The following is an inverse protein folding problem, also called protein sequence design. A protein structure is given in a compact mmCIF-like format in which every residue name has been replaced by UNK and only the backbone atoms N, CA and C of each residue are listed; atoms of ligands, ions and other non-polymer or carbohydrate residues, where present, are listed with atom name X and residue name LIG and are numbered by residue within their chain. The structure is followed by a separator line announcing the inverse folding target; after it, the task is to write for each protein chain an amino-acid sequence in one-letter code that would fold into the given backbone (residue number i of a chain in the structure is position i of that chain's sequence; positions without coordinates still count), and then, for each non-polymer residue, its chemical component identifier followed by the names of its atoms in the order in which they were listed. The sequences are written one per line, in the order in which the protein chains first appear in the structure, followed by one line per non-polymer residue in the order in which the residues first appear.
data_IF_226460687476
#
_entry.id   IF_226460687476
#
_cell.length_a   1.000
_cell.length_b   1.000
_cell.length_c   1.000
_cell.angle_alpha   90.00
_cell.angle_beta   90.00
_cell.angle_gamma   90.00
#
_symmetry.space_group_name_H-M   'P 1'
#
loop_
_entity.id
_entity.type
_entity.pdbx_description
1 polymer ?
#
# COMPACT_ATOMS: atom_id res chain seq x y z
N UNK A 1 -8.39 8.75 9.35
CA UNK A 1 -7.63 7.77 8.13
C UNK A 1 -7.18 8.68 7.00
N UNK A 2 -6.39 8.58 6.75
CA UNK A 2 -5.36 9.52 5.71
C UNK A 2 -5.84 9.42 4.29
N UNK A 3 -6.63 10.16 3.62
CA UNK A 3 -7.27 10.42 3.01
C UNK A 3 -6.70 9.52 1.30
N UNK A 4 -5.48 9.82 1.12
CA UNK A 4 -4.52 8.88 0.38
C UNK A 4 -4.45 7.52 0.10
N UNK A 5 -4.82 6.93 1.64
CA UNK A 5 -4.46 5.12 1.98
C UNK A 5 -5.61 4.95 1.35
N UNK A 6 -6.99 5.39 1.46
CA UNK A 6 -8.34 5.31 1.06
C UNK A 6 -8.21 4.81 -0.49
N UNK A 7 -7.48 5.83 -1.02
CA UNK A 7 -7.14 5.97 -2.86
C UNK A 7 -6.46 4.42 -3.15
N UNK A 8 -5.21 4.09 -2.84
CA UNK A 8 -4.52 3.02 -2.58
C UNK A 8 -5.07 1.82 -2.65
N UNK A 9 -6.08 1.71 -1.82
CA UNK A 9 -6.68 1.01 -2.03
C UNK A 9 -7.65 0.12 -2.91
N UNK A 10 -8.45 1.19 -3.59
CA UNK A 10 -9.14 1.60 -4.55
C UNK A 10 -8.64 1.05 -5.95
N UNK A 11 -7.17 1.80 -5.62
CA UNK A 11 -6.44 1.37 -6.97
C UNK A 11 -6.27 -0.37 -6.84
N UNK A 12 -5.83 -0.66 -5.81
CA UNK A 12 -5.51 -2.02 -5.79
C UNK A 12 -6.92 -2.97 -7.01
N UNK A 13 -7.88 -2.40 -6.40
CA UNK A 13 -8.81 -3.32 -6.67
C UNK A 13 -9.47 -3.31 -7.79
N UNK A 14 -8.69 -2.03 -8.21
CA UNK A 14 -9.24 -1.91 -10.07
C UNK A 14 -8.64 -2.29 -10.65
N UNK A 15 -7.31 -2.14 -10.67
CA UNK A 15 -5.61 -3.25 -10.91
C UNK A 15 -6.43 -4.40 -10.30
N UNK A 16 -7.04 -5.27 -9.91
CA UNK A 16 -6.69 -6.54 -9.25
C UNK A 16 -5.56 -7.27 -9.01
N UNK A 17 -4.92 -6.09 -8.36
CA UNK A 17 -3.65 -6.75 -7.02
C UNK A 17 -4.47 -7.09 -5.90
N UNK A 18 -4.02 -8.70 -5.81
CA UNK A 18 -4.58 -9.11 -4.40
C UNK A 18 -3.45 -8.50 -3.58
N UNK A 19 -4.24 -8.46 -2.30
CA UNK A 19 -3.43 -7.65 -1.03
C UNK A 19 -4.44 -8.11 0.17
N UNK A 20 -3.29 -8.02 1.18
CA UNK A 20 -3.74 -8.35 2.48
C UNK A 20 -2.76 -7.55 3.71
N UNK A 21 -3.82 -6.71 4.53
CA UNK A 21 -3.18 -5.76 5.50
C UNK A 21 -2.76 -6.33 6.40
N UNK A 22 -1.62 -6.48 7.24
CA UNK A 22 -0.66 -6.71 8.10
C UNK A 22 -1.46 -6.30 9.15
N UNK A 23 -1.40 -7.16 10.70
CA UNK A 23 -2.48 -6.96 11.67
C UNK A 23 -2.54 -5.42 12.46
N UNK A 24 -1.16 -5.16 12.89
CA UNK A 24 -0.13 -4.17 13.41
C UNK A 24 -1.08 -2.78 12.80
N UNK A 25 -1.17 -3.01 11.76
CA UNK A 25 -1.96 -1.79 11.49
C UNK A 25 -3.58 -1.30 11.83
N UNK A 26 -3.74 -1.84 12.59
CA UNK A 26 -5.09 -1.74 13.64
C UNK A 26 -4.36 -0.84 14.86
N UNK A 27 -3.29 -0.35 15.34
CA UNK A 27 -3.40 0.90 15.83
C UNK A 27 -2.24 1.59 15.24
N UNK A 28 -2.85 2.57 14.23
CA UNK A 28 -1.79 3.28 13.54
C UNK A 28 -1.22 4.38 14.86
N UNK A 29 0.15 4.15 14.77
CA UNK A 29 1.26 4.34 15.72
C UNK A 29 0.61 5.92 15.88
N UNK A 30 0.99 6.68 16.73
CA UNK A 30 1.01 8.03 17.24
C UNK A 30 1.63 9.50 16.51
N UNK A 31 2.42 8.59 16.21
CA UNK A 31 3.53 9.30 14.80
C UNK A 31 3.16 9.34 13.90
N UNK A 32 2.20 8.55 12.97
CA UNK A 32 2.21 8.98 11.68
C UNK A 32 2.82 7.88 10.52
N UNK A 33 1.45 6.54 11.49
CA UNK A 33 0.81 5.87 10.18
C UNK A 33 1.50 5.31 8.94
N UNK A 34 3.13 4.33 9.40
CA UNK A 34 3.25 3.27 8.58
C UNK A 34 2.12 2.16 8.04
N UNK A 35 2.18 1.43 6.98
CA UNK A 35 1.35 0.69 6.46
C UNK A 35 1.40 -0.93 5.86
N UNK A 36 1.60 -1.74 6.18
CA UNK A 36 2.32 -2.77 5.91
C UNK A 36 1.23 -3.57 5.22
N UNK A 37 1.50 -3.86 3.73
CA UNK A 37 0.59 -4.89 2.94
C UNK A 37 1.61 -5.49 2.04
N UNK A 38 1.01 -6.77 2.38
CA UNK A 38 1.46 -7.70 1.69
C UNK A 38 0.59 -7.74 0.09
N UNK A 39 1.48 -8.43 -0.85
CA UNK A 39 1.10 -9.04 -2.01
C UNK A 39 1.88 -9.70 -2.70
N UNK A 40 0.61 -10.31 -3.46
CA UNK A 40 1.40 -11.73 -4.16
C UNK A 40 2.47 -11.53 -5.21
N UNK A 41 3.38 -11.75 -4.60
CA UNK A 41 4.88 -12.04 -5.67
C UNK A 41 4.82 -11.81 -6.97
N UNK A 42 3.73 -12.29 -7.92
CA UNK A 42 3.21 -11.82 -8.81
C UNK A 42 2.58 -10.85 -9.33
N UNK A 43 2.61 -10.21 -8.53
CA UNK A 43 1.79 -8.86 -8.30
C UNK A 43 2.90 -7.54 -7.89
N UNK A 44 4.27 -8.09 -7.29
CA UNK A 44 5.13 -6.90 -7.01
C UNK A 44 5.88 -6.17 -8.13
N UNK A 45 5.72 -6.24 -9.54
CA UNK A 45 6.34 -5.24 -10.52
C UNK A 45 5.23 -4.18 -10.75
N UNK A 46 3.76 -4.91 -10.37
CA UNK A 46 2.69 -3.79 -10.99
C UNK A 46 2.01 -3.18 -9.49
N UNK A 47 2.02 -3.29 -8.42
CA UNK A 47 2.06 -2.45 -7.22
C UNK A 47 3.32 -1.50 -6.89
N UNK A 48 4.28 -2.30 -7.48
CA UNK A 48 5.62 -1.13 -7.49
C UNK A 48 5.20 -0.16 -8.82
N UNK A 49 4.65 -0.14 -9.71
CA UNK A 49 4.56 0.44 -10.16
C UNK A 49 2.72 1.33 -10.19
N UNK A 50 2.16 1.46 -9.49
CA UNK A 50 1.51 1.64 -8.93
C UNK A 50 1.25 2.62 -8.30
N UNK A 51 1.92 1.95 -7.19
CA UNK A 51 3.04 3.41 -5.78
C UNK A 51 3.65 4.32 -6.22
N UNK A 52 4.51 4.06 -7.59
CA UNK A 52 4.98 5.30 -7.94
C UNK A 52 4.15 6.23 -8.34
N UNK A 53 3.03 5.71 -9.56
CA UNK A 53 1.79 6.60 -10.00
C UNK A 53 1.03 7.31 -9.02
N UNK A 54 0.78 6.69 -7.83
CA UNK A 54 0.32 7.60 -6.88
C UNK A 54 1.52 8.39 -5.78
N UNK A 55 2.66 8.47 -6.62
CA UNK A 55 3.69 9.25 -6.10
C UNK A 55 4.60 9.00 -4.52
N UNK A 56 3.94 7.46 -4.04
CA UNK A 56 5.22 7.53 -3.15
C UNK A 56 6.53 6.84 -4.24
N UNK A 57 7.55 7.05 -3.08
CA UNK A 57 9.14 6.79 -3.20
C UNK A 57 9.24 5.45 -2.52
N UNK A 58 9.94 4.69 -3.34
CA UNK A 58 10.91 3.73 -2.46
C UNK A 58 12.09 4.30 -1.37
N UNK A 59 11.74 3.67 -0.24
CA UNK A 59 12.63 3.87 0.87
C UNK A 59 13.91 3.81 0.50
N UNK A 60 15.00 4.74 1.08
CA UNK A 60 16.39 4.06 0.66
C UNK A 60 16.48 2.78 1.62
N UNK A 61 17.59 1.63 1.09
CA UNK A 61 18.11 0.66 1.54
C UNK A 61 18.96 0.77 2.93
#
# INVERSE_FOLDING_TARGET
MNARFLDLFACFEREQIAYCLMRDAQQPDANGAELDILVQASHLPRAAALLARLGFLPLPS
#
